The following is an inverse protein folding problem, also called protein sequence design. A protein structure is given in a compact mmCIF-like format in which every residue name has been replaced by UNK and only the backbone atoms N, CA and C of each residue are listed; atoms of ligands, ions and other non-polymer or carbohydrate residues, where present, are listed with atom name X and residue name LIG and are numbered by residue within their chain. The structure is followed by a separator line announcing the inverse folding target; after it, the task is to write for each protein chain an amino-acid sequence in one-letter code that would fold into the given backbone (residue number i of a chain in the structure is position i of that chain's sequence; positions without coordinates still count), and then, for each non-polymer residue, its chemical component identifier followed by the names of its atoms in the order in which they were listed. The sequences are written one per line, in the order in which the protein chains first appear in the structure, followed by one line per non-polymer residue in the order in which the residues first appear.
data_IF_581760082612
#
_entry.id   IF_581760082612
#
_cell.length_a   1.000
_cell.length_b   1.000
_cell.length_c   1.000
_cell.angle_alpha   90.00
_cell.angle_beta   90.00
_cell.angle_gamma   90.00
#
_symmetry.space_group_name_H-M   'P 1'
#
loop_
_entity.id
_entity.type
_entity.pdbx_description
1 polymer ?
#
# COMPACT_ATOMS: atom_id res chain seq x y z
N UNK A 1 -11.31 3.02 1.24
CA UNK A 1 -9.83 2.48 1.34
C UNK A 1 -9.55 2.40 -0.33
N UNK A 2 -8.00 2.86 -0.90
CA UNK A 2 -7.81 3.00 -1.82
C UNK A 2 -6.47 2.51 -2.00
N UNK A 3 -6.12 1.64 -3.38
CA UNK A 3 -4.41 1.36 -3.63
C UNK A 3 -4.33 2.52 -4.67
N UNK A 4 -3.26 3.56 -4.06
CA UNK A 4 -3.15 4.79 -4.88
C UNK A 4 -1.20 4.27 -4.71
N UNK A 5 -0.95 5.52 -5.43
CA UNK A 5 0.68 5.56 -5.67
C UNK A 5 0.94 4.65 -7.48
N UNK A 6 2.24 5.20 -7.98
CA UNK A 6 2.78 4.40 -8.62
C UNK A 6 3.27 2.76 -8.57
N UNK A 7 2.37 2.25 -9.73
CA UNK A 7 2.38 0.76 -9.86
C UNK A 7 0.47 0.37 -9.49
N UNK A 8 0.32 1.29 -8.73
CA UNK A 8 -1.62 1.08 -8.04
C UNK A 8 -2.29 0.73 -9.57
N UNK A 9 -1.79 0.82 -10.86
CA UNK A 9 -3.07 0.23 -11.58
C UNK A 9 -2.02 -0.94 -12.21
N UNK A 10 -2.94 -1.67 -12.89
CA UNK A 10 -2.43 -2.70 -13.46
C UNK A 10 -2.12 -3.03 -14.68
N UNK A 11 -2.44 -1.69 -15.69
CA UNK A 11 -1.63 -1.70 -16.51
C UNK A 11 -0.62 -0.43 -16.65
N UNK A 12 0.73 -0.58 -16.89
CA UNK A 12 1.66 0.12 -16.67
C UNK A 12 1.64 1.36 -17.79
N UNK A 13 1.17 1.01 -18.99
CA UNK A 13 0.96 1.84 -19.73
C UNK A 13 0.28 3.07 -19.93
N UNK A 14 -1.35 2.66 -19.81
CA UNK A 14 -2.05 3.42 -19.41
C UNK A 14 -2.35 4.56 -17.41
N UNK A 15 -1.17 3.83 -16.94
CA UNK A 15 -0.90 4.57 -15.55
C UNK A 15 0.05 5.71 -16.27
N UNK A 16 1.10 5.40 -16.85
CA UNK A 16 2.36 6.40 -17.06
C UNK A 16 1.15 7.70 -18.05
N UNK A 17 0.35 6.87 -19.28
CA UNK A 17 -0.34 8.30 -20.10
C UNK A 17 -1.34 9.04 -18.97
N UNK A 18 -1.75 8.34 -18.12
CA UNK A 18 -2.57 9.32 -16.65
C UNK A 18 -1.75 9.97 -15.71
N UNK A 19 -0.56 9.67 -15.91
CA UNK A 19 0.08 10.33 -14.72
C UNK A 19 0.94 11.59 -15.51
N UNK A 20 0.46 11.75 -17.02
CA UNK A 20 0.89 12.64 -17.18
C UNK A 20 0.21 13.86 -17.99
N UNK A 21 -1.06 13.48 -18.20
CA UNK A 21 -2.49 14.13 -18.20
C UNK A 21 -2.25 15.32 -17.15
N UNK A 22 -1.67 15.81 -15.97
CA UNK A 22 -1.71 16.53 -14.80
C UNK A 22 -3.26 16.64 -14.20
N UNK A 23 -4.24 15.74 -14.50
CA UNK A 23 -5.40 16.09 -13.49
C UNK A 23 -5.21 15.62 -11.89
N UNK A 24 -5.67 16.62 -11.27
CA UNK A 24 -5.59 16.30 -9.60
C UNK A 24 -6.40 14.89 -9.49
N UNK A 25 -6.88 14.33 -10.28
CA UNK A 25 -7.57 12.85 -10.08
C UNK A 25 -6.26 11.88 -9.92
N UNK A 26 -5.32 12.30 -10.88
CA UNK A 26 -4.22 10.87 -10.60
C UNK A 26 -3.08 11.43 -10.41
N UNK A 27 -3.44 12.99 -9.62
CA UNK A 27 -1.86 12.98 -9.04
C UNK A 27 -1.02 12.32 -7.80
N UNK A 28 -1.86 11.31 -7.76
CA UNK A 28 -1.58 10.43 -6.83
C UNK A 28 -0.10 9.25 -7.75
N UNK A 29 -0.59 9.10 -8.41
CA UNK A 29 0.59 8.49 -9.54
C UNK A 29 1.99 9.08 -9.55
N UNK A 30 2.23 9.87 -9.05
CA UNK A 30 3.18 10.60 -8.86
C UNK A 30 4.38 10.11 -7.24
N UNK A 31 3.28 9.67 -6.43
CA UNK A 31 3.48 9.10 -4.90
C UNK A 31 3.93 7.61 -5.53
N UNK A 32 4.48 7.31 -4.05
CA UNK A 32 5.33 6.25 -3.80
C UNK A 32 3.84 5.08 -3.80
N UNK A 33 3.93 3.70 -4.07
CA UNK A 33 2.85 3.03 -3.51
C UNK A 33 2.45 2.94 -2.38
N UNK A 34 1.23 2.72 -1.80
CA UNK A 34 0.11 3.23 -0.93
C UNK A 34 -1.33 3.03 -0.59
N UNK A 35 -1.55 2.46 0.56
CA UNK A 35 -3.05 2.54 1.07
C UNK A 35 -3.84 3.88 1.51
N UNK A 36 -4.80 4.23 0.63
CA UNK A 36 -4.98 5.35 1.63
C UNK A 36 -6.67 4.46 1.97
N UNK A 37 -6.51 5.22 3.57
CA UNK A 37 -7.18 5.00 4.81
C UNK A 37 -7.89 6.33 4.86
N UNK A 38 -9.75 6.46 4.83
CA UNK A 38 -10.06 7.14 5.28
C UNK A 38 -11.45 6.45 6.08
N UNK A 39 -11.88 7.50 7.00
CA UNK A 39 -13.45 7.30 7.46
C UNK A 39 -13.86 8.44 8.38
N UNK A 40 -15.21 8.44 7.69
CA UNK A 40 -16.15 9.45 7.94
C UNK A 40 -17.21 8.99 9.33
N UNK A 41 -16.92 10.00 10.36
CA UNK A 41 -17.68 9.47 11.61
C UNK A 41 -17.07 10.84 12.66
N UNK A 42 -18.19 11.16 13.59
CA UNK A 42 -17.82 11.79 14.64
C UNK A 42 -15.90 11.62 15.06
N UNK A 43 -15.44 12.23 15.83
CA UNK A 43 -13.30 12.42 15.93
C UNK A 43 -13.36 10.96 16.70
N UNK A 44 -14.14 10.49 18.08
CA UNK A 44 -13.78 9.22 18.83
C UNK A 44 -14.06 7.89 18.32
N UNK A 45 -15.05 8.09 16.91
CA UNK A 45 -15.39 6.18 15.89
C UNK A 45 -14.08 6.47 14.90
N UNK A 46 -14.03 7.76 14.16
CA UNK A 46 -13.40 7.89 13.00
C UNK A 46 -11.95 7.21 13.61
N UNK A 47 -11.40 7.79 14.48
CA UNK A 47 -10.12 6.87 15.06
C UNK A 47 -9.90 5.81 15.54
N UNK A 48 -11.21 5.11 16.25
CA UNK A 48 -11.34 3.88 16.26
C UNK A 48 -11.78 2.87 15.18
N UNK A 49 -12.46 3.32 14.36
CA UNK A 49 -12.40 3.15 12.91
C UNK A 49 -10.68 2.70 11.91
N UNK A 50 -10.31 3.68 11.92
CA UNK A 50 -8.71 3.87 11.18
C UNK A 50 -7.99 2.74 12.02
N UNK A 51 -8.13 2.78 13.56
CA UNK A 51 -7.44 1.71 14.40
C UNK A 51 -7.85 0.62 14.10
N UNK A 52 -8.89 0.25 14.00
CA UNK A 52 -9.29 -1.04 13.37
C UNK A 52 -8.61 -1.58 11.86
N UNK A 53 -8.88 -0.71 11.12
CA UNK A 53 -8.61 -0.88 10.18
C UNK A 53 -6.98 -0.95 9.70
N UNK A 54 -5.96 -0.14 10.17
CA UNK A 54 -4.43 0.06 10.68
C UNK A 54 -4.17 -1.47 11.04
N UNK A 55 -4.88 -2.10 12.05
CA UNK A 55 -4.57 -3.61 12.60
C UNK A 55 -5.02 -4.82 11.78
N UNK A 56 -5.68 -4.59 10.94
CA UNK A 56 -6.29 -5.65 9.77
C UNK A 56 -5.21 -5.85 8.72
N UNK A 57 -4.88 -4.51 7.79
CA UNK A 57 -3.95 -4.44 6.83
C UNK A 57 -2.52 -4.89 7.39
N UNK A 58 -2.28 -4.62 8.59
CA UNK A 58 -0.99 -5.23 8.87
C UNK A 58 -0.65 -6.72 8.34
N UNK A 59 -1.89 -7.65 8.45
CA UNK A 59 -1.50 -9.01 7.71
C UNK A 59 -0.78 -9.33 6.26
N UNK A 60 -1.30 -8.12 5.70
CA UNK A 60 -1.12 -8.19 4.29
C UNK A 60 0.25 -7.23 3.84
N UNK A 61 0.71 -6.25 4.54
CA UNK A 61 2.02 -5.72 4.22
C UNK A 61 3.24 -6.68 4.66
N UNK A 62 3.39 -6.88 5.71
CA UNK A 62 4.16 -8.35 6.52
C UNK A 62 4.13 -9.24 5.49
N UNK A 63 5.24 -9.55 4.53
CA UNK A 63 4.92 -11.07 3.80
C UNK A 63 5.05 -12.22 4.96
N UNK A 64 3.83 -12.84 4.88
CA UNK A 64 4.21 -14.05 6.18
C UNK A 64 5.85 -14.50 6.27
N UNK A 65 6.75 -14.51 6.39
CA UNK A 65 8.09 -15.11 6.60
C UNK A 65 7.79 -17.21 7.08
N UNK A 66 6.63 -17.39 6.81
CA UNK A 66 6.59 -18.78 7.49
C UNK A 66 6.04 -19.63 5.82
N UNK A 67 7.09 -19.20 4.89
CA UNK A 67 8.03 -19.76 4.30
C UNK A 67 9.12 -19.76 4.46
N UNK A 68 9.58 -21.04 5.05
CA UNK A 68 11.56 -21.23 5.76
C UNK A 68 12.40 -21.66 4.63
N UNK A 69 12.30 -21.21 3.69
CA UNK A 69 13.29 -21.54 3.01
C UNK A 69 14.03 -19.91 2.69
N UNK A 70 13.77 -19.14 2.46
CA UNK A 70 14.64 -17.92 2.10
C UNK A 70 15.42 -17.47 3.21
N UNK A 71 15.10 -17.06 4.82
CA UNK A 71 15.75 -16.53 5.46
C UNK A 71 17.11 -17.34 6.16
N UNK A 72 17.08 -19.41 5.55
CA UNK A 72 18.01 -19.66 5.73
C UNK A 72 19.08 -19.48 4.61
N UNK A 73 18.94 -18.89 3.61
CA UNK A 73 19.73 -18.58 2.18
C UNK A 73 20.87 -17.28 3.02
N UNK A 74 19.72 -15.86 3.33
CA UNK A 74 20.60 -14.85 3.86
C UNK A 74 21.51 -15.02 5.29
N UNK A 75 21.07 -15.83 6.26
CA UNK A 75 22.12 -16.19 7.13
C UNK A 75 23.48 -16.98 6.66
N UNK A 76 22.84 -18.09 5.98
CA UNK A 76 23.93 -19.17 5.55
C UNK A 76 25.12 -18.18 4.90
N UNK A 77 24.91 -17.27 3.88
CA UNK A 77 25.94 -16.71 2.93
C UNK A 77 26.56 -14.99 3.45
N UNK A 78 26.13 -15.21 4.92
CA UNK A 78 26.88 -13.23 5.82
C UNK A 78 28.08 -14.59 6.32
N UNK A 79 29.17 -14.80 5.70
CA UNK A 79 30.46 -14.81 6.47
C UNK A 79 30.98 -13.88 7.33
#
# INVERSE_FOLDING_TARGET
MAILGRGSMRSKEKEEELRRTEDLKYKHLNENLHVEIIAMAPAPEAYKRIGEALSEIKKFLVPNLTSSRIILMIFANSN
#
